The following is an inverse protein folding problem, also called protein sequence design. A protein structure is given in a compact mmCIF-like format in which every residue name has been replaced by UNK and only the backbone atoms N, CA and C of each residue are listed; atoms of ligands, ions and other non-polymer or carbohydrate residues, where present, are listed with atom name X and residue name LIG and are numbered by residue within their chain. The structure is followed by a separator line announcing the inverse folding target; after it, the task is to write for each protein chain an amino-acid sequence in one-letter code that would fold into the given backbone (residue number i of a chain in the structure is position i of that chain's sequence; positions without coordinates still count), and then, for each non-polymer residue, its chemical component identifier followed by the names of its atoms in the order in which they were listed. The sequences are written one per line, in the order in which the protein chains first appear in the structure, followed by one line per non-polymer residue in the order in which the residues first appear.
data_IF_267938805099
#
_entry.id   IF_267938805099
#
_cell.length_a   1.000
_cell.length_b   1.000
_cell.length_c   1.000
_cell.angle_alpha   90.00
_cell.angle_beta   90.00
_cell.angle_gamma   90.00
#
_symmetry.space_group_name_H-M   'P 1'
#
loop_
_entity.id
_entity.type
_entity.pdbx_description
1 polymer ?
#
# COMPACT_ATOMS: atom_id res chain seq x y z
N UNK A 1 12.26 -19.81 18.41
CA UNK A 1 13.38 -19.43 18.65
C UNK A 1 14.02 -19.09 16.77
N UNK A 2 14.11 -17.73 16.76
CA UNK A 2 14.97 -17.15 15.72
C UNK A 2 16.54 -17.83 15.79
N UNK A 3 16.92 -18.01 14.29
CA UNK A 3 18.11 -18.25 14.28
C UNK A 3 19.25 -17.05 13.60
N UNK A 4 19.84 -15.99 14.29
CA UNK A 4 21.10 -14.99 13.17
C UNK A 4 22.01 -16.47 12.74
N UNK A 5 21.59 -16.07 11.63
CA UNK A 5 22.33 -16.71 9.91
C UNK A 5 22.90 -15.25 9.04
N UNK A 6 23.80 -15.75 8.93
CA UNK A 6 24.98 -14.33 8.55
C UNK A 6 24.06 -13.46 7.74
N UNK A 7 22.78 -13.81 7.01
CA UNK A 7 22.50 -13.11 5.74
C UNK A 7 21.13 -12.80 6.32
N UNK A 8 20.80 -12.42 7.84
CA UNK A 8 19.82 -11.71 8.24
C UNK A 8 18.68 -12.61 9.43
N UNK A 9 18.00 -12.19 10.16
CA UNK A 9 16.95 -12.12 11.21
C UNK A 9 15.74 -12.67 10.50
N UNK A 10 15.72 -14.30 10.83
CA UNK A 10 14.45 -15.01 10.00
C UNK A 10 13.92 -15.66 11.25
N UNK A 11 12.73 -15.33 11.37
CA UNK A 11 11.31 -15.96 12.15
C UNK A 11 10.67 -16.82 11.15
N UNK A 12 10.33 -17.98 11.75
CA UNK A 12 10.18 -19.38 11.01
C UNK A 12 8.66 -19.12 11.52
N UNK A 13 7.86 -18.62 10.93
CA UNK A 13 6.12 -18.62 11.07
C UNK A 13 5.21 -19.43 10.94
N UNK A 14 5.61 -20.59 10.04
CA UNK A 14 4.63 -21.56 9.66
C UNK A 14 3.26 -21.44 9.48
N UNK A 15 3.05 -20.60 9.07
CA UNK A 15 1.45 -19.69 9.12
C UNK A 15 0.72 -19.94 8.36
N UNK A 16 -0.53 -20.97 7.98
CA UNK A 16 -1.56 -21.74 7.16
C UNK A 16 -2.31 -19.88 7.12
N UNK A 17 -2.28 -19.82 5.74
CA UNK A 17 -3.67 -19.26 5.26
C UNK A 17 -4.20 -19.59 4.21
N UNK A 18 -5.50 -19.29 4.10
CA UNK A 18 -6.65 -19.73 3.40
C UNK A 18 -7.24 -18.02 2.50
N UNK A 19 -6.97 -17.41 1.63
CA UNK A 19 -6.95 -16.17 1.02
C UNK A 19 -8.66 -15.79 0.96
N UNK A 20 -9.34 -16.45 0.29
CA UNK A 20 -10.86 -17.05 0.71
C UNK A 20 -11.65 -16.57 2.04
N UNK A 21 -10.77 -16.55 2.63
CA UNK A 21 -11.29 -16.37 4.22
C UNK A 21 -11.19 -15.41 4.90
N UNK A 22 -10.10 -14.81 3.98
CA UNK A 22 -9.57 -13.33 4.94
C UNK A 22 -10.73 -12.27 4.69
N UNK A 23 -11.18 -11.49 6.04
CA UNK A 23 -11.65 -10.17 5.62
C UNK A 23 -11.15 -9.02 4.67
N UNK A 24 -11.40 -7.86 4.43
CA UNK A 24 -11.28 -7.43 3.59
C UNK A 24 -9.69 -6.29 4.58
N UNK A 25 -9.81 -6.04 5.85
CA UNK A 25 -8.98 -5.87 6.91
C UNK A 25 -8.13 -6.75 6.87
N UNK A 26 -8.34 -8.16 7.22
CA UNK A 26 -7.86 -9.62 7.61
C UNK A 26 -6.50 -9.50 6.47
N UNK A 27 -6.37 -8.97 5.37
CA UNK A 27 -5.86 -9.51 3.97
C UNK A 27 -4.16 -9.02 4.11
N UNK A 28 -3.88 -7.82 5.64
CA UNK A 28 -2.37 -7.25 6.00
C UNK A 28 -2.03 -8.65 6.87
N UNK A 29 -1.26 -9.66 7.19
CA UNK A 29 -0.81 -10.25 7.48
C UNK A 29 0.50 -9.72 8.47
N UNK A 30 0.22 -9.66 9.78
CA UNK A 30 1.40 -9.02 10.80
C UNK A 30 2.24 -10.20 11.38
N UNK A 31 3.61 -9.64 11.38
CA UNK A 31 4.80 -10.08 12.70
C UNK A 31 4.86 -9.17 12.85
N UNK A 32 5.14 -9.12 14.82
CA UNK A 32 6.18 -8.25 15.55
C UNK A 32 7.47 -8.22 15.28
N UNK A 33 8.28 -7.25 15.31
CA UNK A 33 9.64 -7.07 15.06
C UNK A 33 10.32 -7.47 15.82
N UNK A 34 9.98 -7.70 17.10
CA UNK A 34 10.63 -8.15 18.37
C UNK A 34 10.83 -9.94 18.13
N UNK A 35 9.66 -10.50 17.52
CA UNK A 35 9.33 -11.85 17.26
C UNK A 35 11.25 -12.30 16.39
N UNK A 36 11.55 -11.82 15.44
CA UNK A 36 13.00 -11.86 14.71
C UNK A 36 14.31 -11.79 15.50
N UNK A 37 14.31 -10.72 16.83
CA UNK A 37 15.22 -10.59 17.60
C UNK A 37 16.54 -9.15 16.90
N UNK A 38 15.88 -8.66 16.06
CA UNK A 38 16.22 -7.49 15.45
C UNK A 38 16.84 -6.80 15.96
N UNK A 39 18.21 -5.93 16.09
CA UNK A 39 18.59 -4.67 17.25
C UNK A 39 17.92 -3.74 16.42
N UNK A 40 17.99 -2.72 17.96
CA UNK A 40 17.55 -1.17 17.43
C UNK A 40 18.17 -0.38 16.44
N UNK A 41 19.27 -0.41 15.99
CA UNK A 41 20.16 0.23 15.09
C UNK A 41 20.18 -0.62 14.08
N UNK A 42 19.90 -1.47 13.13
CA UNK A 42 19.74 -2.02 12.14
C UNK A 42 18.88 -1.66 11.50
N UNK A 43 19.56 -1.13 10.59
CA UNK A 43 18.67 -0.58 9.06
C UNK A 43 17.97 -1.97 8.29
N UNK A 44 16.53 -2.56 7.74
CA UNK A 44 16.26 -3.21 7.16
C UNK A 44 16.27 -2.93 5.99
N UNK A 45 16.95 -3.52 4.90
CA UNK A 45 17.00 -3.16 3.33
C UNK A 45 16.23 -4.01 2.86
N UNK A 46 15.90 -5.47 2.63
CA UNK A 46 15.37 -6.70 1.92
C UNK A 46 14.25 -7.65 2.86
N UNK A 47 13.33 -7.30 3.11
CA UNK A 47 11.97 -8.25 3.73
C UNK A 47 11.77 -9.06 2.41
N UNK A 48 11.72 -10.68 2.62
CA UNK A 48 11.79 -12.15 2.07
C UNK A 48 10.73 -12.68 3.06
N UNK A 49 9.58 -13.43 2.25
CA UNK A 49 8.62 -13.71 2.49
C UNK A 49 8.93 -15.37 1.76
N UNK A 50 9.04 -16.30 2.77
CA UNK A 50 9.01 -17.66 1.64
C UNK A 50 7.95 -18.29 2.18
N UNK A 51 6.98 -18.61 1.46
CA UNK A 51 5.46 -19.12 0.72
C UNK A 51 5.75 -21.14 0.53
N UNK A 52 5.08 -21.79 0.68
CA UNK A 52 4.62 -23.12 0.16
C UNK A 52 3.10 -23.55 0.35
N UNK A 53 2.70 -24.40 -0.19
CA UNK A 53 1.55 -24.65 -0.74
C UNK A 53 1.64 -25.99 -1.82
N UNK A 54 0.11 -26.82 -1.67
CA UNK A 54 0.48 -28.29 -1.80
C UNK A 54 0.26 -28.30 -3.48
N UNK A 55 0.39 -27.24 -4.27
CA UNK A 55 0.24 -27.25 -5.66
C UNK A 55 0.71 -26.59 -6.11
N UNK A 56 0.60 -26.03 -7.58
CA UNK A 56 1.54 -24.71 -8.00
C UNK A 56 0.67 -23.06 -7.45
N UNK A 57 1.67 -22.47 -7.07
CA UNK A 57 1.29 -20.95 -6.58
C UNK A 57 0.80 -20.15 -7.79
N UNK A 58 1.31 -20.14 -8.45
CA UNK A 58 0.84 -19.40 -9.64
C UNK A 58 1.08 -18.07 -9.23
N UNK A 59 -0.04 -16.93 -10.01
CA UNK A 59 0.42 -15.31 -9.64
C UNK A 59 -0.06 -14.80 -7.97
N UNK A 60 1.07 -14.31 -7.72
CA UNK A 60 0.57 -13.37 -6.35
C UNK A 60 0.63 -11.82 -6.96
N UNK A 61 -0.25 -11.32 -5.99
CA UNK A 61 -0.26 -9.73 -6.20
C UNK A 61 -0.70 -9.25 -4.56
N UNK A 62 0.42 -8.23 -4.26
CA UNK A 62 0.33 -7.71 -2.68
C UNK A 62 1.32 -6.23 -2.35
N UNK A 63 1.02 -6.19 -1.39
CA UNK A 63 2.37 -5.26 -0.94
C UNK A 63 2.61 -5.61 0.42
N UNK A 64 3.73 -4.70 0.92
CA UNK A 64 4.19 -4.67 2.50
C UNK A 64 4.05 -3.50 3.13
N UNK A 65 3.96 -4.12 4.41
CA UNK A 65 3.40 -2.22 4.96
C UNK A 65 4.53 -3.04 6.70
N UNK A 66 4.66 -1.40 7.20
CA UNK A 66 5.75 -1.44 7.82
C UNK A 66 5.57 0.15 8.96
N UNK A 67 5.60 -0.39 10.38
CA UNK A 67 5.08 0.61 11.29
C UNK A 67 6.54 1.59 11.40
N UNK A 68 6.20 2.89 11.91
CA UNK A 68 7.38 3.55 11.72
C UNK A 68 7.31 4.58 12.59
N UNK A 69 8.06 5.55 12.79
CA UNK A 69 8.44 6.29 14.07
C UNK A 69 8.19 7.91 13.34
N UNK A 70 7.30 7.96 11.79
CA UNK A 70 7.03 9.05 11.61
C UNK A 70 5.46 9.29 11.66
N UNK A 71 5.07 10.46 12.95
CA UNK A 71 3.96 10.89 13.22
C UNK A 71 3.27 11.34 12.64
N UNK A 72 3.65 12.23 11.43
CA UNK A 72 2.86 12.73 10.55
C UNK A 72 2.36 11.97 9.17
N UNK A 73 2.78 10.66 9.10
CA UNK A 73 1.95 9.57 8.29
C UNK A 73 1.92 8.77 9.09
N UNK A 74 0.66 8.91 9.93
CA UNK A 74 0.45 7.83 11.24
C UNK A 74 0.86 6.78 11.47
N UNK A 75 2.52 6.51 11.63
CA UNK A 75 3.57 5.73 12.04
C UNK A 75 3.45 4.63 11.35
N UNK A 76 3.09 4.60 10.02
CA UNK A 76 2.77 3.94 9.08
C UNK A 76 3.09 3.94 7.82
N UNK A 77 3.81 2.85 7.18
CA UNK A 77 4.50 3.30 5.73
C UNK A 77 4.04 1.80 4.97
N UNK A 78 3.64 2.03 3.59
CA UNK A 78 3.42 0.88 2.91
C UNK A 78 4.84 0.74 1.06
N UNK A 79 5.02 -0.15 1.06
CA UNK A 79 5.89 -0.25 0.12
C UNK A 79 5.20 -0.61 -1.43
N UNK A 80 6.10 -0.61 -2.70
CA UNK A 80 5.15 -0.47 -3.92
C UNK A 80 4.35 -2.46 -4.13
N UNK A 81 3.18 -2.32 -5.52
CA UNK A 81 3.13 -3.61 -5.19
C UNK A 81 3.69 -4.29 -6.26
N UNK A 82 3.68 -5.48 -5.97
CA UNK A 82 4.76 -6.73 -5.95
C UNK A 82 3.57 -7.76 -6.72
N UNK A 83 3.33 -7.35 -8.08
CA UNK A 83 2.85 -8.81 -9.00
C UNK A 83 4.46 -9.76 -9.43
N UNK A 84 3.91 -11.39 -8.77
CA UNK A 84 5.09 -12.25 -8.99
C UNK A 84 4.39 -13.21 -9.34
N UNK A 85 4.50 -13.81 -10.68
CA UNK A 85 4.69 -15.33 -10.60
C UNK A 85 5.01 -16.64 -10.21
N UNK A 86 4.72 -17.40 -9.64
CA UNK A 86 5.61 -18.62 -8.38
C UNK A 86 5.14 -19.66 -9.23
N UNK A 87 6.22 -19.85 -10.05
CA UNK A 87 6.00 -21.72 -10.92
C UNK A 87 6.51 -22.84 -10.13
N UNK A 88 5.47 -23.69 -9.57
CA UNK A 88 6.00 -24.69 -8.17
C UNK A 88 4.98 -24.62 -7.16
N UNK A 89 5.45 -24.96 -6.23
CA UNK A 89 4.93 -25.32 -4.76
C UNK A 89 5.46 -24.75 -3.99
N UNK A 90 6.68 -23.95 -3.99
CA UNK A 90 7.14 -22.78 -3.49
C UNK A 90 8.08 -21.74 -3.75
N UNK A 91 7.77 -20.68 -3.55
CA UNK A 91 8.80 -19.58 -3.65
C UNK A 91 8.99 -17.98 -2.79
N UNK A 92 9.74 -17.34 -2.95
CA UNK A 92 10.19 -16.17 -1.91
C UNK A 92 9.52 -14.98 -2.52
N UNK A 93 8.85 -14.33 -2.03
CA UNK A 93 8.23 -13.10 -2.12
C UNK A 93 9.23 -12.49 -1.86
N UNK A 94 10.22 -10.79 -2.36
CA UNK A 94 11.07 -10.20 -1.88
C UNK A 94 10.69 -8.25 -2.21
N UNK A 95 10.21 -8.11 -1.11
CA UNK A 95 10.36 -6.24 -0.94
C UNK A 95 11.75 -5.85 -0.70
N UNK A 96 12.02 -5.13 -1.61
CA UNK A 96 13.35 -4.30 -1.00
C UNK A 96 13.02 -2.77 -0.58
N UNK A 97 13.43 -2.70 0.47
CA UNK A 97 12.64 -1.31 1.41
C UNK A 97 13.45 -0.31 0.95
N UNK A 98 12.82 0.59 0.42
CA UNK A 98 13.06 2.19 -0.10
C UNK A 98 14.03 2.93 1.30
N UNK A 99 15.17 3.51 0.95
CA UNK A 99 15.91 3.83 1.98
C UNK A 99 15.32 5.03 3.12
N UNK A 100 14.35 6.12 2.63
CA UNK A 100 13.31 6.69 3.25
C UNK A 100 12.57 5.72 4.43
N UNK A 101 12.27 5.01 3.80
CA UNK A 101 11.05 4.03 4.97
C UNK A 101 11.90 2.99 5.87
N UNK A 102 12.89 2.40 5.02
CA UNK A 102 14.35 2.07 6.23
C UNK A 102 15.21 2.65 6.98
N UNK A 103 14.74 4.35 6.90
CA UNK A 103 15.53 4.74 8.03
C UNK A 103 14.68 5.37 9.13
N UNK A 104 13.15 5.29 8.83
CA UNK A 104 12.27 5.65 9.92
C UNK A 104 11.36 4.34 10.18
N UNK A 105 11.73 3.07 10.25
CA UNK A 105 10.82 1.52 10.61
C UNK A 105 10.81 1.73 12.18
N UNK A 106 10.21 1.37 12.81
CA UNK A 106 9.79 1.46 13.94
C UNK A 106 9.75 -0.35 14.07
N UNK A 107 10.98 -0.71 15.41
CA UNK A 107 11.08 -2.34 15.45
C UNK A 107 11.04 -1.92 16.64
N UNK A 108 10.57 -1.31 17.48
CA UNK A 108 10.06 -1.72 19.08
C UNK A 108 9.03 -1.09 19.73
N UNK A 109 8.28 -1.19 20.76
CA UNK A 109 6.87 -1.00 21.20
C UNK A 109 5.84 -1.06 20.62
N UNK A 110 5.75 -2.48 19.85
CA UNK A 110 4.89 -3.34 19.07
C UNK A 110 4.81 -2.85 17.76
N UNK A 111 6.06 -2.44 17.11
CA UNK A 111 6.07 -2.09 15.69
C UNK A 111 5.56 -3.43 14.76
N UNK A 112 5.53 -3.54 13.80
CA UNK A 112 4.92 -4.58 12.74
C UNK A 112 5.48 -4.59 11.54
N UNK A 113 5.93 -5.68 10.63
CA UNK A 113 5.66 -6.00 9.38
C UNK A 113 4.54 -7.07 9.69
N UNK A 114 4.20 -6.38 8.14
CA UNK A 114 2.80 -6.86 7.47
C UNK A 114 2.90 -7.04 5.78
N UNK A 115 2.76 -8.50 5.53
CA UNK A 115 2.58 -8.88 4.51
C UNK A 115 0.92 -8.99 3.51
N UNK A 116 0.69 -8.39 2.52
CA UNK A 116 -0.35 -7.84 2.18
C UNK A 116 -0.53 -8.76 1.01
N UNK A 117 -1.50 -9.34 1.13
CA UNK A 117 -2.27 -10.52 -0.22
C UNK A 117 -3.49 -9.89 -0.43
N UNK A 118 -3.23 -9.49 -1.85
CA UNK A 118 -4.47 -8.98 -2.80
C UNK A 118 -4.73 -9.77 -3.59
N UNK A 119 -4.14 -10.48 -3.95
CA UNK A 119 -4.73 -11.79 -5.49
C UNK A 119 -3.75 -12.86 -4.65
N UNK A 120 -3.93 -13.65 -4.52
CA UNK A 120 -3.28 -15.37 -4.89
C UNK A 120 -3.67 -16.32 -5.64
N UNK A 121 -3.76 -16.67 -7.19
CA UNK A 121 -3.73 -18.11 -7.63
C UNK A 121 -4.01 -19.40 -6.63
N UNK A 122 -3.50 -19.89 -5.95
CA UNK A 122 -3.67 -20.40 -4.81
C UNK A 122 -4.11 -19.93 -3.55
N UNK A 123 -5.31 -20.51 -3.45
CA UNK A 123 -6.33 -19.86 -2.59
C UNK A 123 -5.53 -20.09 -1.07
N UNK A 124 -5.06 -21.64 -0.53
CA UNK A 124 -4.48 -22.08 0.23
C UNK A 124 -2.96 -22.31 0.54
N UNK A 125 -1.79 -21.71 1.11
CA UNK A 125 -0.54 -21.46 1.38
C UNK A 125 -0.07 -21.63 2.86
N UNK A 126 1.09 -21.69 2.97
CA UNK A 126 1.98 -21.47 4.52
C UNK A 126 2.41 -20.73 4.25
N UNK A 127 2.84 -19.58 4.92
CA UNK A 127 3.91 -18.67 5.29
C UNK A 127 5.43 -19.73 6.27
N UNK A 128 5.89 -20.06 5.40
CA UNK A 128 6.99 -21.11 5.90
C UNK A 128 7.89 -20.29 7.31
N UNK A 129 8.35 -18.89 6.47
CA UNK A 129 9.18 -18.05 7.28
C UNK A 129 8.94 -16.75 6.63
N UNK A 130 9.48 -15.84 7.09
CA UNK A 130 9.98 -14.10 7.10
C UNK A 130 11.59 -13.96 7.76
N UNK A 131 12.23 -13.10 6.72
CA UNK A 131 13.56 -13.00 7.01
C UNK A 131 13.38 -11.31 6.63
N UNK A 132 14.35 -10.88 7.16
CA UNK A 132 14.55 -9.26 7.63
C UNK A 132 16.23 -9.33 7.56
N UNK A 133 16.44 -8.66 6.35
CA UNK A 133 18.18 -8.25 5.75
C UNK A 133 18.46 -7.10 6.13
N UNK A 134 19.77 -6.75 6.76
CA UNK A 134 19.97 -5.12 6.95
C UNK A 134 21.60 -5.05 6.40
N UNK A 135 21.60 -3.68 6.03
CA UNK A 135 22.81 -3.04 5.54
C UNK A 135 24.38 -3.22 5.72
N UNK A 136 24.71 -4.04 6.44
CA UNK A 136 25.33 -4.09 8.10
C UNK A 136 26.71 -5.58 7.90
N UNK A 137 26.54 -6.01 6.88
CA UNK A 137 28.08 -6.91 6.63
C UNK A 137 28.46 -7.75 5.22
N UNK A 138 29.49 -8.07 5.47
CA UNK A 138 29.63 -8.43 3.86
C UNK A 138 30.73 -9.90 3.75
N UNK A 139 29.93 -10.87 2.82
CA UNK A 139 30.71 -12.42 2.30
C UNK A 139 31.17 -13.20 3.05
N UNK A 140 31.21 -14.33 2.76
CA UNK A 140 30.34 -15.11 1.94
C UNK A 140 30.04 -16.67 2.15
N UNK A 141 29.32 -17.25 1.10
CA UNK A 141 28.40 -18.74 1.18
C UNK A 141 28.39 -19.48 2.82
N UNK A 142 27.71 -20.64 2.23
CA UNK A 142 26.95 -21.36 1.17
C UNK A 142 26.27 -22.49 2.33
N UNK A 143 25.27 -22.98 1.81
CA UNK A 143 24.23 -23.56 0.52
C UNK A 143 23.18 -23.63 0.96
N UNK A 144 21.75 -24.40 0.49
CA UNK A 144 21.48 -24.74 -1.29
C UNK A 144 19.79 -24.80 -1.43
N UNK A 145 19.31 -23.99 -2.35
CA UNK A 145 18.07 -24.11 -2.72
C UNK A 145 18.16 -24.35 -4.00
N UNK A 146 17.52 -24.91 -5.14
CA UNK A 146 17.00 -25.46 -6.46
C UNK A 146 16.15 -23.90 -7.30
N UNK A 147 17.31 -23.64 -7.98
CA UNK A 147 16.83 -22.04 -8.93
C UNK A 147 16.24 -22.53 -10.30
N UNK A 148 14.92 -22.46 -9.48
CA UNK A 148 13.75 -22.65 -10.64
C UNK A 148 13.93 -20.69 -11.01
N UNK A 149 13.40 -20.69 -12.69
CA UNK A 149 13.54 -19.60 -13.39
C UNK A 149 12.42 -18.91 -12.90
N UNK A 150 12.48 -17.94 -12.21
CA UNK A 150 11.60 -16.42 -11.79
C UNK A 150 11.61 -15.45 -12.13
N UNK A 151 10.57 -14.83 -13.49
CA UNK A 151 10.51 -13.76 -13.56
C UNK A 151 9.87 -12.71 -12.56
N UNK A 152 10.44 -11.90 -12.10
CA UNK A 152 10.34 -10.67 -11.33
C UNK A 152 10.30 -9.60 -11.83
N UNK A 153 8.79 -9.49 -12.57
CA UNK A 153 8.59 -7.62 -13.17
C UNK A 153 8.12 -7.02 -11.70
N UNK A 154 9.49 -6.19 -11.47
CA UNK A 154 9.18 -5.33 -10.76
C UNK A 154 8.34 -3.98 -11.38
N UNK A 155 7.69 -4.22 -11.61
CA UNK A 155 6.70 -2.86 -12.17
C UNK A 155 7.50 -1.58 -11.83
N UNK A 156 8.58 -0.93 -12.06
CA UNK A 156 8.28 0.37 -11.35
C UNK A 156 7.65 1.72 -11.12
N UNK A 157 7.13 1.74 -9.73
CA UNK A 157 5.97 2.44 -9.38
C UNK A 157 6.27 4.20 -9.67
N UNK A 158 5.87 5.07 -10.20
CA UNK A 158 6.36 6.40 -10.18
C UNK A 158 6.28 6.33 -8.63
N UNK A 159 7.36 6.93 -8.00
CA UNK A 159 7.58 7.69 -6.35
C UNK A 159 6.93 8.98 -6.80
N UNK A 160 5.50 9.04 -6.39
CA UNK A 160 4.98 10.48 -5.57
C UNK A 160 5.54 10.70 -4.29
N UNK A 161 6.59 11.13 -4.15
CA UNK A 161 6.60 11.40 -2.91
C UNK A 161 5.80 12.33 -1.91
N UNK A 162 5.20 12.23 -1.35
CA UNK A 162 4.40 13.30 -1.09
C UNK A 162 5.29 14.54 0.22
N UNK A 163 6.09 15.09 -0.45
CA UNK A 163 6.69 16.20 0.00
C UNK A 163 6.09 16.95 0.52
N UNK A 164 5.53 17.83 1.62
CA UNK A 164 4.61 18.55 2.32
C UNK A 164 5.45 19.92 2.35
N UNK A 165 5.51 20.83 0.89
CA UNK A 165 5.63 21.85 0.74
C UNK A 165 4.28 22.48 0.02
N UNK A 166 3.41 23.12 -0.14
CA UNK A 166 2.77 23.43 -0.43
C UNK A 166 3.11 24.15 -2.18
N UNK A 167 2.52 24.03 -3.06
CA UNK A 167 1.86 24.61 -3.85
C UNK A 167 0.07 24.44 -3.68
N UNK A 168 -0.65 25.33 -3.96
CA UNK A 168 -2.22 24.98 -4.15
C UNK A 168 -1.93 25.02 -5.68
N UNK A 169 -2.44 23.46 -6.13
CA UNK A 169 -2.89 23.53 -7.34
C UNK A 169 -4.04 23.42 -7.76
N UNK A 170 -5.03 24.24 -7.57
CA UNK A 170 -6.57 24.44 -8.07
C UNK A 170 -6.21 24.07 -9.43
N UNK A 171 -6.52 22.78 -9.89
CA UNK A 171 -7.24 22.65 -11.12
C UNK A 171 -8.59 23.40 -11.66
N UNK A 172 -8.64 23.39 -12.87
CA UNK A 172 -9.45 24.57 -13.36
C UNK A 172 -10.97 23.91 -13.42
N UNK A 173 -12.11 24.01 -13.24
CA UNK A 173 -13.47 23.41 -13.48
C UNK A 173 -13.96 22.88 -14.40
N UNK A 174 -14.09 21.49 -14.40
CA UNK A 174 -14.88 20.95 -15.57
C UNK A 174 -15.50 21.55 -16.68
N UNK A 175 -15.15 22.27 -18.01
CA UNK A 175 -16.16 23.07 -18.58
C UNK A 175 -16.55 22.40 -19.33
N UNK A 176 -18.41 21.73 -18.81
CA UNK A 176 -19.44 21.79 -19.71
C UNK A 176 -20.02 22.19 -19.52
N UNK A 177 -21.09 22.38 -20.51
CA UNK A 177 -21.89 23.23 -21.28
C UNK A 177 -23.63 22.57 -21.86
N UNK A 178 -24.43 22.13 -20.91
CA UNK A 178 -24.49 22.65 -19.76
C UNK A 178 -23.38 22.23 -18.69
N UNK A 179 -23.48 23.04 -17.78
CA UNK A 179 -22.75 22.36 -16.28
C UNK A 179 -23.19 21.19 -15.74
N UNK A 180 -22.48 20.56 -15.64
CA UNK A 180 -22.96 19.13 -14.57
C UNK A 180 -22.90 19.47 -13.47
N UNK A 181 -23.65 18.77 -12.64
CA UNK A 181 -24.57 19.02 -11.54
C UNK A 181 -23.94 18.20 -10.59
N UNK A 182 -23.77 17.79 -9.03
CA UNK A 182 -23.50 17.08 -8.57
C UNK A 182 -24.61 15.82 -8.11
N UNK A 183 -24.22 14.31 -8.57
CA UNK A 183 -25.30 13.63 -8.20
C UNK A 183 -25.35 13.35 -6.35
N UNK A 184 -24.57 13.04 -5.92
CA UNK A 184 -24.04 12.72 -4.67
C UNK A 184 -22.62 13.35 -3.57
N UNK A 185 -22.89 14.44 -3.08
CA UNK A 185 -21.47 15.36 -2.78
C UNK A 185 -21.19 14.17 -1.54
N UNK A 186 -19.92 14.11 -2.44
CA UNK A 186 -18.87 13.29 -1.51
C UNK A 186 -18.52 11.81 -2.38
N UNK A 187 -19.30 11.41 -3.04
CA UNK A 187 -19.34 10.56 -4.20
C UNK A 187 -18.20 10.76 -5.71
N UNK A 188 -16.98 10.60 -5.09
CA UNK A 188 -16.31 11.02 -6.27
C UNK A 188 -15.47 10.25 -6.73
N UNK A 189 -15.55 8.57 -6.33
CA UNK A 189 -15.65 7.60 -7.33
C UNK A 189 -17.26 7.45 -8.42
N UNK A 190 -18.09 7.69 -8.25
CA UNK A 190 -19.15 6.91 -8.77
C UNK A 190 -19.73 5.48 -8.66
N UNK A 191 -19.53 5.35 -7.03
CA UNK A 191 -20.08 4.15 -6.75
C UNK A 191 -21.53 3.82 -5.83
N UNK A 192 -22.44 4.97 -5.80
CA UNK A 192 -23.27 5.30 -5.06
C UNK A 192 -23.22 5.66 -3.51
N UNK A 193 -21.97 5.30 -3.04
CA UNK A 193 -21.84 5.36 -1.72
C UNK A 193 -20.55 6.90 -1.30
N UNK A 194 -20.27 6.67 -0.11
CA UNK A 194 -19.23 7.91 0.54
C UNK A 194 -18.32 7.49 1.36
N UNK A 195 -16.86 7.06 1.00
CA UNK A 195 -16.10 6.16 1.67
C UNK A 195 -14.74 6.82 2.05
N UNK A 196 -14.14 5.89 2.26
CA UNK A 196 -12.41 6.22 2.05
C UNK A 196 -11.86 6.05 0.58
N UNK A 197 -12.44 5.16 -0.05
CA UNK A 197 -11.95 5.20 -1.77
C UNK A 197 -12.62 6.43 -2.66
N UNK A 198 -13.45 7.45 -2.16
CA UNK A 198 -13.54 8.14 -2.36
C UNK A 198 -12.37 9.54 -2.52
N UNK A 199 -12.00 9.47 -0.97
CA UNK A 199 -10.71 10.34 -0.45
C UNK A 199 -9.16 9.87 -1.19
N UNK A 200 -9.50 8.50 -1.37
CA UNK A 200 -8.52 8.15 -2.33
C UNK A 200 -8.50 8.46 -3.57
N UNK A 201 -9.29 8.72 -4.42
CA UNK A 201 -9.90 8.94 -5.66
C UNK A 201 -9.26 9.98 -5.78
N UNK A 202 -9.74 10.85 -5.04
CA UNK A 202 -9.65 12.54 -5.27
C UNK A 202 -7.95 12.94 -4.88
N UNK A 203 -7.10 12.44 -3.87
CA UNK A 203 -5.79 12.28 -3.92
C UNK A 203 -4.93 11.73 -5.04
N UNK A 204 -5.28 10.39 -5.75
CA UNK A 204 -4.81 10.49 -6.60
C UNK A 204 -5.26 11.16 -7.93
N UNK A 205 -5.91 11.77 -7.59
CA UNK A 205 -6.38 12.82 -9.47
C UNK A 205 -5.15 13.90 -9.23
N UNK A 206 -5.39 14.30 -7.86
CA UNK A 206 -4.21 16.08 -7.76
C UNK A 206 -3.20 15.46 -7.66
N UNK A 207 -2.55 14.24 -7.16
CA UNK A 207 -1.28 13.89 -7.22
C UNK A 207 -0.53 13.36 -8.62
N UNK A 208 -1.35 12.97 -9.52
CA UNK A 208 -1.10 12.43 -10.83
C UNK A 208 -2.13 12.44 -11.55
N UNK A 209 -2.49 14.04 -12.05
CA UNK A 209 -3.57 14.46 -13.08
C UNK A 209 -3.79 13.55 -14.47
N UNK A 210 -2.47 13.32 -14.69
CA UNK A 210 -2.15 13.02 -16.31
C UNK A 210 -2.28 11.18 -16.25
N UNK A 211 -2.67 10.47 -15.33
CA UNK A 211 -2.85 9.27 -14.73
C UNK A 211 -4.72 9.03 -14.37
N UNK A 212 -4.97 9.38 -13.29
CA UNK A 212 -6.17 9.72 -12.26
C UNK A 212 -6.83 10.92 -12.17
N UNK A 213 -6.52 11.68 -13.16
CA UNK A 213 -7.72 12.95 -13.48
C UNK A 213 -8.33 13.11 -14.80
N UNK A 214 -9.41 13.93 -14.62
CA UNK A 214 -10.52 13.44 -15.40
C UNK A 214 -9.99 13.11 -16.67
N UNK A 215 -9.39 13.82 -17.53
CA UNK A 215 -8.20 13.47 -18.53
C UNK A 215 -7.28 12.25 -18.79
N UNK A 216 -7.28 11.87 -17.32
CA UNK A 216 -6.27 10.90 -17.25
C UNK A 216 -6.64 9.53 -18.00
N UNK A 217 -4.90 9.02 -18.31
CA UNK A 217 -4.59 7.27 -18.85
C UNK A 217 -5.32 6.70 -18.54
N UNK A 218 -5.27 6.54 -17.14
CA UNK A 218 -6.56 5.06 -16.54
C UNK A 218 -8.05 5.16 -16.94
N UNK A 219 -8.25 3.60 -16.58
CA UNK A 219 -9.60 2.91 -16.42
C UNK A 219 -10.59 3.41 -15.35
N UNK A 220 -9.69 3.42 -13.99
CA UNK A 220 -10.19 4.00 -12.51
C UNK A 220 -9.67 5.17 -12.50
N UNK A 221 -9.59 6.53 -13.39
CA UNK A 221 -9.47 7.58 -13.09
C UNK A 221 -10.81 8.34 -12.25
N UNK A 222 -10.75 9.45 -11.87
CA UNK A 222 -11.74 10.16 -11.41
C UNK A 222 -12.55 11.10 -13.08
N UNK A 223 -14.53 10.43 -12.63
CA UNK A 223 -14.70 11.05 -13.92
C UNK A 223 -15.46 12.38 -13.68
N UNK A 224 -15.80 12.81 -14.66
CA UNK A 224 -16.14 14.59 -14.92
C UNK A 224 -17.14 14.27 -14.24
N UNK A 225 -18.06 13.61 -13.89
CA UNK A 225 -18.95 13.64 -12.56
C UNK A 225 -18.32 13.58 -11.16
N UNK A 226 -17.59 12.48 -11.06
CA UNK A 226 -17.03 11.88 -9.64
C UNK A 226 -16.26 13.43 -9.13
N UNK A 227 -15.65 14.77 -10.36
CA UNK A 227 -14.61 15.66 -9.92
C UNK A 227 -16.10 16.79 -9.42
N UNK A 228 -17.27 16.42 -10.17
CA UNK A 228 -17.92 17.50 -9.42
C UNK A 228 -18.85 17.13 -7.83
N UNK A 229 -18.83 15.87 -8.08
CA UNK A 229 -19.19 15.57 -6.22
C UNK A 229 -18.33 15.29 -5.34
N UNK A 230 -17.15 15.53 -5.93
CA UNK A 230 -15.57 15.69 -4.73
C UNK A 230 -15.67 17.35 -4.62
N UNK A 231 -16.34 17.96 -5.22
CA UNK A 231 -16.16 19.62 -4.55
C UNK A 231 -17.15 19.93 -3.49
N UNK A 232 -16.68 19.66 -2.43
CA UNK A 232 -17.35 19.56 -0.98
C UNK A 232 -16.94 20.31 0.26
N UNK A 233 -15.47 20.83 -0.13
CA UNK A 233 -15.13 21.59 0.93
C UNK A 233 -15.02 22.99 0.63
N UNK A 234 -15.24 24.07 0.58
CA UNK A 234 -15.75 25.36 -0.10
C UNK A 234 -16.33 25.68 -1.76
N UNK A 235 -17.06 24.58 -1.42
CA UNK A 235 -18.08 24.31 -3.11
C UNK A 235 -17.89 25.10 -3.82
N UNK A 236 -17.71 25.13 -4.92
CA UNK A 236 -17.03 26.31 -5.91
C UNK A 236 -15.67 26.41 -6.20
N UNK A 237 -14.76 26.11 -5.23
CA UNK A 237 -13.15 26.58 -5.32
C UNK A 237 -12.71 25.41 -6.47
N UNK A 238 -13.60 24.69 -6.22
CA UNK A 238 -13.05 23.11 -7.28
C UNK A 238 -11.95 22.24 -6.51
N UNK A 239 -11.86 21.12 -6.79
CA UNK A 239 -11.42 19.45 -6.04
C UNK A 239 -10.02 19.91 -5.04
N UNK A 240 -10.24 19.67 -4.37
CA UNK A 240 -8.64 20.14 -3.62
C UNK A 240 -8.34 19.03 -2.31
N UNK A 241 -6.71 18.72 -1.67
CA UNK A 241 -7.14 18.02 -0.83
C UNK A 241 -7.65 18.28 0.24
N UNK A 242 -8.49 19.34 0.69
CA UNK A 242 -9.51 19.55 2.10
C UNK A 242 -10.65 18.72 1.56
N UNK A 243 -11.06 18.28 0.16
CA UNK A 243 -12.72 17.71 -0.28
C UNK A 243 -11.98 16.37 0.57
N UNK A 244 -10.83 15.69 0.40
CA UNK A 244 -10.48 14.27 0.85
C UNK A 244 -10.86 14.17 2.19
N UNK A 245 -10.37 15.26 2.53
CA UNK A 245 -9.93 15.57 4.30
C UNK A 245 -11.79 15.69 4.75
N UNK A 246 -12.35 16.00 4.22
CA UNK A 246 -13.66 16.52 4.90
C UNK A 246 -14.45 14.98 4.47
N UNK A 247 -14.33 14.22 3.09
CA UNK A 247 -14.86 13.26 3.13
C UNK A 247 -14.43 12.13 4.26
N UNK A 248 -13.09 11.82 4.13
CA UNK A 248 -12.35 11.43 5.54
C UNK A 248 -13.41 11.73 6.57
N UNK A 249 -13.69 12.77 7.34
CA UNK A 249 -14.02 13.30 8.69
C UNK A 249 -15.58 13.17 8.71
N UNK A 250 -15.98 12.92 7.55
CA UNK A 250 -17.50 12.73 7.46
C UNK A 250 -18.21 10.88 7.51
N UNK A 251 -16.80 10.24 7.01
CA UNK A 251 -16.76 9.13 7.07
C UNK A 251 -16.52 8.63 8.61
N UNK A 252 -16.02 9.00 9.27
CA UNK A 252 -15.99 9.34 10.61
C UNK A 252 -17.04 9.83 11.58
N UNK A 253 -17.81 10.88 11.02
CA UNK A 253 -18.78 11.19 11.58
C UNK A 253 -19.00 12.37 12.57
N UNK A 254 -17.88 12.53 11.69
CA UNK A 254 -17.00 14.11 12.86
C UNK A 254 -18.15 15.68 11.91
N UNK A 255 -18.20 15.56 10.79
CA UNK A 255 -19.28 16.85 10.01
C UNK A 255 -20.10 16.18 9.16
N UNK A 256 -20.60 17.10 8.56
CA UNK A 256 -22.16 16.73 7.28
C UNK A 256 -21.20 16.80 5.81
N UNK A 257 -21.43 16.92 4.81
CA UNK A 257 -20.78 17.55 3.71
C UNK A 257 -22.31 18.20 2.38
N UNK A 258 -21.79 19.17 1.58
CA UNK A 258 -20.62 19.83 1.71
C UNK A 258 -20.47 20.52 3.63
N UNK A 259 -19.25 21.17 3.83
CA UNK A 259 -18.57 21.58 4.66
C UNK A 259 -18.53 23.09 4.80
N UNK A 260 -18.91 23.99 3.76
CA UNK A 260 -18.79 25.27 3.28
C UNK A 260 -19.07 25.80 2.00
N UNK A 261 -19.55 26.74 2.12
CA UNK A 261 -19.88 27.04 0.56
C UNK A 261 -19.19 28.62 -0.06
N UNK A 262 -19.06 28.65 -1.40
CA UNK A 262 -18.18 30.07 -1.66
C UNK A 262 -19.41 31.20 -2.06
#
# INVERSE_FOLDING_TARGET
PSTPSGDGYTLKANKKVTYSSLGEDERMIGFAYEDFGIPKNEKITEVQVNISANGNIGKYVGQFGTSTTDKANGYWAMGDEITQSINGNSGTITWKVPSDISSIIQTEYGGEIKFGVWWIDCDQFTIDSVTLKTGGSSTPSVKTTTTTKVTTTTTKKVTTTTTTTAPVVTQPYVVTDPPLQPTMLGDANNDEQIDLSDAVIIMQALANPNKYGVEGTDRHRISQQGWVNADVHKKGNGVTSNDALAIQKYCLGLISLPTETV
#
